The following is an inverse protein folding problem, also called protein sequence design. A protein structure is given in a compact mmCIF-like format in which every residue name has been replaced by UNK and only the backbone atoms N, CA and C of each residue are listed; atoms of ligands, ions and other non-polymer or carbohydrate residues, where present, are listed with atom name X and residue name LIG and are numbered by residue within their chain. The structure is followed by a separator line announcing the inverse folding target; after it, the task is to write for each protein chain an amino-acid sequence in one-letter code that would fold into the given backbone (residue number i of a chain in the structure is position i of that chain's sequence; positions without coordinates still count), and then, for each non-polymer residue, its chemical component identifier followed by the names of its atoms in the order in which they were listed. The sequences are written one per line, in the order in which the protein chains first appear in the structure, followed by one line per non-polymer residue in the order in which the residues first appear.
data_IF_937199831950
#
_entry.id   IF_937199831950
#
_cell.length_a   1.000
_cell.length_b   1.000
_cell.length_c   1.000
_cell.angle_alpha   90.00
_cell.angle_beta   90.00
_cell.angle_gamma   90.00
#
_symmetry.space_group_name_H-M   'P 1'
#
loop_
_entity.id
_entity.type
_entity.pdbx_description
1 polymer ?
#
# COMPACT_ATOMS: atom_id res chain seq x y z
N UNK A 1 3.37 -1.39 -18.41
CA UNK A 1 3.18 -1.80 -17.37
C UNK A 1 2.40 -2.88 -17.38
N UNK A 2 2.45 -4.34 -16.47
CA UNK A 2 1.57 -5.67 -17.64
C UNK A 2 0.51 -5.17 -16.15
N UNK A 3 -0.55 -5.14 -16.22
CA UNK A 3 -1.87 -5.31 -15.01
C UNK A 3 -1.85 -6.97 -14.94
N UNK A 4 -1.90 -6.94 -13.96
CA UNK A 4 -1.53 -8.17 -12.90
C UNK A 4 -2.93 -8.80 -12.87
N UNK A 5 -3.34 -9.85 -13.97
CA UNK A 5 -5.23 -10.20 -13.32
C UNK A 5 -4.89 -11.02 -12.41
N UNK A 6 -5.41 -10.91 -11.45
CA UNK A 6 -5.34 -11.74 -10.06
C UNK A 6 -6.76 -12.48 -10.04
N UNK A 7 -6.75 -13.79 -10.51
CA UNK A 7 -8.13 -14.64 -10.74
C UNK A 7 -8.66 -14.80 -8.95
N UNK A 8 -9.23 -13.99 -8.72
CA UNK A 8 -10.13 -14.18 -7.53
C UNK A 8 -11.07 -15.23 -7.50
N UNK A 9 -10.72 -16.56 -7.07
CA UNK A 9 -11.48 -18.12 -7.07
C UNK A 9 -12.77 -17.51 -6.28
N UNK A 10 -12.52 -16.99 -4.96
CA UNK A 10 -13.33 -16.99 -3.58
C UNK A 10 -13.27 -15.24 -3.12
N UNK A 11 -14.97 -14.59 -3.34
CA UNK A 11 -14.90 -13.07 -2.86
C UNK A 11 -15.57 -13.09 -1.95
N UNK A 12 -15.76 -12.58 -1.17
CA UNK A 12 -17.13 -12.18 0.19
C UNK A 12 -17.22 -10.85 -0.56
N UNK A 13 -18.23 -10.13 -0.72
CA UNK A 13 -18.63 -8.74 -0.80
C UNK A 13 -19.84 -8.49 0.63
N UNK A 14 -19.40 -7.44 1.22
CA UNK A 14 -19.71 -6.79 2.37
C UNK A 14 -20.37 -5.52 2.14
N UNK A 15 -21.29 -5.22 2.54
CA UNK A 15 -21.99 -3.64 2.48
C UNK A 15 -21.43 -3.07 3.04
N UNK A 16 -20.75 -1.25 2.54
CA UNK A 16 -20.28 -0.60 3.38
C UNK A 16 -20.98 0.19 4.26
N UNK A 17 -22.37 -0.36 4.54
CA UNK A 17 -23.63 0.43 5.52
C UNK A 17 -23.21 -0.60 6.72
N UNK A 18 -23.23 -1.80 6.71
CA UNK A 18 -23.12 -2.82 7.11
C UNK A 18 -21.92 -2.65 8.04
N UNK A 19 -20.32 -2.50 7.70
CA UNK A 19 -19.52 -1.83 8.17
C UNK A 19 -19.74 -0.97 9.38
N UNK A 20 -20.07 0.30 8.65
CA UNK A 20 -20.34 1.26 9.23
C UNK A 20 -21.06 1.08 10.43
N UNK A 21 -22.76 0.31 10.22
CA UNK A 21 -23.50 0.35 11.31
C UNK A 21 -22.95 -0.74 12.87
N UNK A 22 -21.63 -1.97 11.81
CA UNK A 22 -21.00 -1.95 13.04
C UNK A 22 -20.04 -1.71 13.81
N UNK A 23 -20.22 -0.30 13.81
CA UNK A 23 -18.80 0.78 13.93
C UNK A 23 -17.41 0.03 13.55
N UNK A 24 -17.27 -0.43 12.43
CA UNK A 24 -15.80 -0.89 12.06
C UNK A 24 -14.90 0.64 11.48
N UNK A 25 -15.54 1.19 11.35
CA UNK A 25 -14.99 2.55 10.75
C UNK A 25 -14.55 2.37 9.22
N UNK A 26 -13.86 3.30 8.90
CA UNK A 26 -12.91 2.99 7.21
C UNK A 26 -12.00 2.57 7.36
N UNK A 27 -11.10 2.03 8.47
CA UNK A 27 -10.21 1.24 8.66
C UNK A 27 -10.33 0.23 9.27
N UNK A 28 -10.31 -0.89 8.65
CA UNK A 28 -9.87 -2.16 8.85
C UNK A 28 -9.16 -3.33 8.78
N UNK A 29 -8.44 -4.37 9.72
CA UNK A 29 -8.02 -5.32 9.86
C UNK A 29 -8.54 -6.59 9.43
N UNK A 30 -8.00 -7.31 8.81
CA UNK A 30 -8.48 -9.01 8.73
C UNK A 30 -7.63 -9.75 9.35
N UNK A 31 -7.96 -10.75 10.13
CA UNK A 31 -7.05 -11.36 11.06
C UNK A 31 -7.72 -13.34 10.77
N UNK A 32 -6.74 -13.61 9.77
CA UNK A 32 -7.22 -15.16 9.87
C UNK A 32 -6.68 -16.16 10.58
N UNK A 33 -8.06 -16.94 11.27
CA UNK A 33 -7.22 -18.05 12.25
C UNK A 33 -8.05 -19.31 11.81
N UNK A 34 -7.40 -20.94 11.93
CA UNK A 34 -8.27 -21.51 11.40
C UNK A 34 -9.66 -21.85 12.12
N UNK A 35 -10.32 -21.73 11.10
CA UNK A 35 -11.74 -22.18 10.77
C UNK A 35 -12.34 -21.09 11.30
N UNK A 36 -11.74 -19.67 11.34
CA UNK A 36 -12.38 -18.36 11.63
C UNK A 36 -11.42 -16.96 11.01
N UNK A 37 -12.75 -16.16 10.14
CA UNK A 37 -12.05 -14.84 9.82
C UNK A 37 -12.76 -13.74 10.61
N UNK A 38 -11.69 -13.15 11.21
CA UNK A 38 -12.57 -11.40 11.95
C UNK A 38 -11.97 -10.17 10.99
N UNK A 39 -12.71 -9.47 11.15
CA UNK A 39 -12.64 -8.41 10.41
C UNK A 39 -13.12 -7.14 12.02
N UNK A 40 -11.65 -6.72 11.98
CA UNK A 40 -11.77 -5.55 13.48
C UNK A 40 -11.21 -4.14 13.02
N UNK A 41 -12.02 -3.60 13.54
CA UNK A 41 -11.93 -1.81 13.46
C UNK A 41 -10.40 -1.71 13.73
N UNK A 42 -9.58 -0.92 13.13
CA UNK A 42 -8.48 0.10 13.71
C UNK A 42 -8.67 1.10 14.20
N UNK A 43 -8.42 1.72 15.04
CA UNK A 43 -7.98 2.94 15.38
C UNK A 43 -7.19 3.72 14.35
N UNK A 44 -7.85 4.56 13.77
CA UNK A 44 -7.43 6.02 13.19
C UNK A 44 -5.91 6.43 13.51
N UNK A 45 -5.51 6.72 14.90
CA UNK A 45 -4.29 6.43 15.19
C UNK A 45 -2.96 5.71 14.53
N UNK A 46 -3.11 4.57 13.85
CA UNK A 46 -2.13 4.22 13.05
C UNK A 46 -1.75 4.78 11.60
N UNK A 47 -2.32 6.16 11.47
CA UNK A 47 -2.11 6.29 9.97
C UNK A 47 -1.51 8.21 10.01
N UNK A 48 -0.46 8.13 11.01
CA UNK A 48 0.12 9.24 11.44
C UNK A 48 1.19 9.01 12.50
N UNK A 49 2.32 8.29 12.05
CA UNK A 49 3.80 8.20 12.10
C UNK A 49 4.09 9.11 11.44
N UNK A 50 4.36 10.76 11.80
CA UNK A 50 5.07 11.59 10.71
C UNK A 50 6.09 10.89 10.41
N UNK A 51 6.58 11.30 8.92
CA UNK A 51 8.12 10.27 8.52
C UNK A 51 8.98 10.37 9.38
N UNK A 52 9.41 9.40 9.78
CA UNK A 52 10.63 10.03 11.16
C UNK A 52 11.81 9.85 10.31
N UNK A 53 12.24 10.99 11.08
CA UNK A 53 13.77 11.42 10.55
C UNK A 53 14.78 10.44 9.92
N UNK A 54 14.87 9.56 11.36
CA UNK A 54 15.52 8.29 10.24
C UNK A 54 15.00 7.42 9.00
N UNK A 55 13.94 7.71 8.58
CA UNK A 55 13.25 7.00 7.80
C UNK A 55 13.60 7.84 6.64
N UNK A 56 13.86 8.82 6.36
CA UNK A 56 14.06 10.12 5.68
C UNK A 56 15.75 9.86 5.61
N UNK A 57 16.78 9.46 6.17
CA UNK A 57 17.69 8.99 6.25
C UNK A 57 18.29 7.66 5.82
N UNK A 58 17.07 7.09 6.03
CA UNK A 58 18.02 6.01 5.12
C UNK A 58 17.10 6.12 3.73
N UNK A 59 16.27 6.79 3.00
CA UNK A 59 15.92 6.62 1.84
C UNK A 59 16.77 7.41 1.27
N UNK A 60 17.35 8.97 1.72
CA UNK A 60 18.43 9.55 1.13
C UNK A 60 19.99 8.81 1.11
N UNK A 61 20.08 7.95 2.07
CA UNK A 61 21.47 6.76 1.59
C UNK A 61 21.23 5.71 0.89
N UNK A 62 19.93 5.64 0.36
CA UNK A 62 19.92 4.74 -0.83
C UNK A 62 19.90 4.96 -2.05
N UNK A 63 19.74 6.46 -1.77
CA UNK A 63 20.11 7.06 -2.89
C UNK A 63 21.16 7.69 -3.53
N UNK A 64 22.29 7.75 -2.93
CA UNK A 64 23.61 8.13 -2.16
C UNK A 64 24.82 7.50 -3.13
N UNK A 65 24.25 6.77 -3.34
CA UNK A 65 25.33 5.56 -5.01
C UNK A 65 25.02 4.85 -5.54
N UNK A 66 23.76 5.72 -5.59
CA UNK A 66 22.52 5.31 -6.79
C UNK A 66 23.30 6.07 -8.15
N UNK A 67 23.63 4.75 -9.23
CA UNK A 67 24.15 5.28 -10.50
C UNK A 67 23.28 6.16 -11.32
N UNK A 68 23.60 6.92 -11.93
CA UNK A 68 22.70 7.87 -12.84
C UNK A 68 21.84 6.99 -14.17
N UNK A 69 20.20 7.13 -13.83
CA UNK A 69 19.55 6.49 -14.90
C UNK A 69 20.11 6.78 -15.93
N UNK A 70 19.45 6.20 -16.80
CA UNK A 70 19.78 6.29 -18.11
C UNK A 70 19.14 6.97 -18.93
N UNK A 71 18.05 7.57 -18.17
CA UNK A 71 18.09 9.09 -18.49
C UNK A 71 18.32 10.46 -17.69
N UNK A 72 18.39 11.48 -18.00
CA UNK A 72 18.85 12.56 -17.08
C UNK A 72 17.84 13.26 -16.27
N UNK A 73 16.55 13.01 -16.49
CA UNK A 73 15.58 13.12 -15.25
C UNK A 73 14.52 12.24 -15.62
N UNK A 74 14.86 10.87 -14.67
CA UNK A 74 13.76 9.83 -15.05
C UNK A 74 12.14 10.50 -14.38
N UNK A 75 11.80 11.76 -13.67
CA UNK A 75 10.37 11.89 -13.27
C UNK A 75 9.98 12.70 -14.42
N UNK A 76 10.56 13.39 -15.58
CA UNK A 76 10.33 13.99 -16.52
C UNK A 76 10.08 12.77 -18.01
N UNK A 77 11.22 11.45 -18.18
CA UNK A 77 11.51 10.63 -19.09
C UNK A 77 10.31 9.59 -18.60
N UNK A 78 9.70 9.17 -17.16
CA UNK A 78 9.27 8.38 -16.64
C UNK A 78 8.55 7.03 -17.78
N UNK A 79 7.80 7.64 -18.78
CA UNK A 79 7.05 6.96 -19.96
C UNK A 79 8.15 6.10 -21.04
N UNK A 80 9.51 6.77 -20.93
CA UNK A 80 10.99 5.88 -22.26
C UNK A 80 11.38 5.53 -20.75
N UNK A 81 11.13 5.11 -20.00
CA UNK A 81 11.95 4.05 -19.16
C UNK A 81 11.03 2.72 -19.98
N UNK A 82 9.67 2.50 -19.69
CA UNK A 82 8.92 1.52 -19.79
C UNK A 82 9.04 1.06 -21.45
N UNK A 83 9.34 1.57 -22.70
CA UNK A 83 9.79 1.68 -23.86
C UNK A 83 11.51 1.01 -24.75
N UNK A 84 11.99 0.87 -23.49
CA UNK A 84 13.31 0.53 -24.14
C UNK A 84 13.63 -1.31 -24.00
#
# INVERSE_FOLDING_TARGET
MTAQHVELQQCIWIDATYLRDAGLGPHLQVVVQPGEIRIVAVPAEHEQRAPSQEGWDVLRALGHDAEPGLLSNAAEEHDRYLYQ
#
